data_IF_908858801013
#
_entry.id   IF_908858801013
#
_cell.length_a   1.000
_cell.length_b   1.000
_cell.length_c   1.000
_cell.angle_alpha   90.00
_cell.angle_beta   90.00
_cell.angle_gamma   90.00
#
_symmetry.space_group_name_H-M   'P 1'
#
loop_
_entity.id
_entity.type
_entity.pdbx_description
1 polymer ?
#
# COMPACT_ATOMS: atom_id res chain seq x y z
N UNK A 1 1.72 -2.68 -4.55
CA UNK A 1 0.46 -3.20 -3.34
C UNK A 1 -0.98 -2.50 -3.36
N UNK A 2 -0.71 -1.16 -3.36
CA UNK A 2 -1.76 -0.08 -2.94
C UNK A 2 -2.67 -0.47 -4.03
N UNK A 3 -2.40 -0.26 -5.49
CA UNK A 3 -3.31 -0.31 -6.46
C UNK A 3 -4.05 -1.27 -6.57
N UNK A 4 -3.49 -2.72 -5.77
CA UNK A 4 -4.22 -3.99 -5.64
C UNK A 4 -5.35 -3.94 -5.00
N UNK A 5 -5.90 -2.76 -3.41
CA UNK A 5 -6.66 -2.63 -2.90
C UNK A 5 -7.73 -1.94 -3.66
N UNK A 6 -7.60 -0.68 -4.64
CA UNK A 6 -8.45 0.17 -5.28
C UNK A 6 -9.74 -0.63 -5.15
N UNK A 7 -9.47 -1.69 -6.37
CA UNK A 7 -10.91 -2.44 -6.38
C UNK A 7 -12.11 -2.63 -5.12
N UNK A 8 -10.86 -3.11 -4.22
CA UNK A 8 -11.74 -3.56 -3.19
C UNK A 8 -12.61 -2.74 -2.60
N UNK A 9 -12.12 -1.53 -1.96
CA UNK A 9 -12.56 -0.31 -1.43
C UNK A 9 -13.75 0.19 -2.40
N UNK A 10 -13.72 0.54 -3.67
CA UNK A 10 -14.60 0.72 -4.51
C UNK A 10 -15.87 0.03 -4.43
N UNK A 11 -15.68 -1.55 -4.92
CA UNK A 11 -16.46 -2.23 -4.85
C UNK A 11 -17.41 -2.60 -3.04
N UNK A 12 -16.53 -2.52 -2.19
CA UNK A 12 -17.85 -1.99 -0.63
C UNK A 12 -18.40 -0.97 -1.19
N UNK A 13 -17.35 0.00 -1.08
CA UNK A 13 -18.33 1.03 -0.99
C UNK A 13 -19.67 1.60 -2.04
N UNK A 14 -19.71 0.37 -2.88
CA UNK A 14 -21.11 0.74 -3.95
C UNK A 14 -21.79 -0.58 -3.79
N UNK A 15 -21.40 -1.73 -2.57
CA UNK A 15 -22.28 -2.78 -1.70
C UNK A 15 -22.24 -4.17 -3.07
N UNK A 16 -20.62 -4.15 -3.94
CA UNK A 16 -21.38 -5.13 -4.90
C UNK A 16 -21.19 -6.51 -4.65
N UNK A 17 -21.81 -7.35 -5.06
CA UNK A 17 -22.11 -9.09 -4.70
C UNK A 17 -21.12 -9.59 -4.26
N UNK A 18 -21.09 -10.72 -3.29
CA UNK A 18 -19.98 -11.14 -3.00
C UNK A 18 -18.70 -11.49 -3.58
N UNK A 19 -19.48 -12.36 -4.82
CA UNK A 19 -18.24 -12.70 -5.55
C UNK A 19 -17.02 -11.34 -6.39
N UNK A 20 -18.00 -10.71 -6.68
CA UNK A 20 -16.67 -9.59 -6.92
C UNK A 20 -15.70 -9.04 -5.83
N UNK A 21 -16.58 -8.92 -4.77
CA UNK A 21 -15.48 -8.34 -3.41
C UNK A 21 -14.48 -9.80 -3.46
N UNK A 22 -14.85 -10.48 -3.42
CA UNK A 22 -14.20 -11.94 -3.44
C UNK A 22 -12.89 -11.97 -4.06
N UNK A 23 -12.98 -11.73 -5.98
CA UNK A 23 -12.27 -11.74 -6.68
C UNK A 23 -11.34 -10.33 -6.67
N UNK A 24 -11.86 -9.17 -6.22
CA UNK A 24 -11.05 -7.63 -5.47
C UNK A 24 -10.37 -8.22 -4.52
N UNK A 25 -10.73 -8.80 -3.75
CA UNK A 25 -10.02 -8.98 -2.30
C UNK A 25 -8.82 -10.06 -2.99
N UNK A 26 -9.11 -11.35 -3.79
CA UNK A 26 -8.02 -12.28 -4.19
C UNK A 26 -6.72 -11.15 -4.71
N UNK A 27 -7.00 -10.07 -6.01
CA UNK A 27 -6.30 -9.27 -6.61
C UNK A 27 -5.61 -8.74 -5.74
N UNK A 28 -6.16 -8.24 -4.40
CA UNK A 28 -5.68 -7.42 -3.65
C UNK A 28 -4.50 -7.94 -3.14
N UNK A 29 -4.92 -9.40 -2.33
CA UNK A 29 -3.78 -10.29 -1.43
C UNK A 29 -2.91 -10.57 -2.51
N UNK A 30 -3.01 -10.66 -4.10
CA UNK A 30 -1.75 -10.80 -4.59
C UNK A 30 -0.59 -9.88 -5.10
N UNK A 31 -1.41 -8.73 -5.33
CA UNK A 31 -0.72 -7.45 -5.47
C UNK A 31 0.31 -7.17 -4.16
N UNK A 32 0.29 -7.65 -3.40
CA UNK A 32 0.36 -7.27 -1.86
C UNK A 32 1.44 -8.01 -1.81
N UNK A 33 1.35 -9.64 -2.18
CA UNK A 33 2.29 -10.47 -2.03
C UNK A 33 3.61 -10.13 -3.01
N UNK A 34 3.29 -9.98 -4.49
CA UNK A 34 4.51 -9.63 -5.26
C UNK A 34 5.17 -8.17 -4.72
N UNK A 35 3.87 -7.47 -4.30
CA UNK A 35 5.03 -5.88 -3.66
C UNK A 35 6.23 -6.56 -2.04
N UNK A 36 5.45 -7.52 -1.38
CA UNK A 36 6.47 -7.89 -0.05
C UNK A 36 7.61 -8.66 -0.58
N UNK A 37 7.62 -9.54 -1.37
CA UNK A 37 8.46 -10.30 -2.14
C UNK A 37 9.34 -9.15 -2.44
N UNK A 38 9.37 -8.54 -3.32
CA UNK A 38 10.03 -7.30 -3.90
C UNK A 38 10.75 -6.33 -3.17
N UNK A 39 9.66 -6.03 -2.29
CA UNK A 39 10.39 -5.19 -1.15
C UNK A 39 11.22 -5.82 -0.13
N UNK A 40 11.51 -6.44 0.12
CA UNK A 40 12.52 -7.71 0.86
C UNK A 40 13.59 -7.66 -0.14
N UNK A 41 13.35 -8.50 -1.21
CA UNK A 41 14.37 -8.69 -1.97
C UNK A 41 15.34 -7.25 -1.93
N UNK A 42 14.68 -6.06 -2.64
CA UNK A 42 15.14 -4.70 -3.02
C UNK A 42 16.02 -4.14 -1.91
N UNK A 43 15.40 -4.27 -0.58
CA UNK A 43 16.39 -3.63 0.61
C UNK A 43 17.31 -4.57 1.08
N UNK A 44 17.15 -5.78 0.63
CA UNK A 44 18.56 -6.88 0.92
C UNK A 44 19.36 -6.55 -0.12
N UNK A 45 19.45 -6.43 -1.47
CA UNK A 45 20.02 -5.70 -2.81
C UNK A 45 20.48 -4.54 -2.44
N UNK A 46 19.78 -3.46 -1.69
CA UNK A 46 20.54 -1.95 -2.12
C UNK A 46 20.83 -1.40 -0.50
N UNK A 47 20.31 -2.13 1.05
CA UNK A 47 20.81 -1.77 2.14
C UNK A 47 22.03 -2.45 2.55
N UNK A 48 23.33 -1.78 3.24
CA UNK A 48 24.53 -2.43 3.37
C UNK A 48 23.65 -3.27 5.10
N UNK A 49 24.28 -4.27 4.91
CA UNK A 49 23.89 -5.08 6.06
C UNK A 49 23.83 -4.37 7.39
N UNK A 50 24.95 -3.68 8.03
CA UNK A 50 24.64 -2.67 9.00
C UNK A 50 23.63 -1.90 9.31
N UNK A 51 23.12 -1.49 8.28
CA UNK A 51 21.96 -0.47 8.58
C UNK A 51 20.51 -1.20 8.00
N UNK A 52 20.71 -2.67 7.60
CA UNK A 52 19.56 -3.13 7.33
C UNK A 52 18.15 -2.80 8.23
N UNK A 53 18.84 -3.64 9.68
CA UNK A 53 17.98 -3.36 10.57
C UNK A 53 17.53 -2.33 11.29
N UNK A 54 18.42 -1.31 11.12
CA UNK A 54 17.86 0.12 11.29
C UNK A 54 16.46 0.50 10.73
N UNK A 55 17.07 0.14 8.99
CA UNK A 55 15.88 0.57 7.82
C UNK A 55 14.71 0.11 8.48
N UNK A 56 15.05 -1.89 8.45
CA UNK A 56 13.39 -2.04 8.77
C UNK A 56 12.47 -1.76 10.07
N UNK A 57 13.27 -1.40 10.73
CA UNK A 57 13.25 -1.00 11.88
C UNK A 57 11.72 0.17 12.23
N UNK A 58 12.35 1.17 11.30
CA UNK A 58 11.73 2.18 10.69
C UNK A 58 10.68 1.82 9.79
N UNK A 59 10.46 0.84 8.92
CA UNK A 59 9.79 1.01 8.06
C UNK A 59 8.49 -0.01 9.02
N UNK A 60 8.92 -0.76 10.05
CA UNK A 60 7.68 -1.39 11.04
C UNK A 60 7.36 -0.64 12.00
N UNK A 61 8.26 0.52 12.18
CA UNK A 61 7.48 1.48 13.60
C UNK A 61 6.54 2.43 12.39
N UNK A 62 7.15 2.57 11.33
CA UNK A 62 6.14 3.84 10.30
C UNK A 62 4.82 3.08 10.15
N UNK A 63 4.73 1.74 9.90
CA UNK A 63 3.53 0.87 9.70
C UNK A 63 2.90 0.62 10.86
N UNK A 64 3.01 0.14 12.24
CA UNK A 64 2.29 -0.13 13.12
C UNK A 64 2.47 1.15 14.15
N UNK A 65 2.45 2.34 13.71
CA UNK A 65 1.99 4.00 14.11
C UNK A 65 1.05 4.38 13.38
N UNK A 66 0.44 4.33 11.93
CA UNK A 66 0.04 4.80 10.87
C UNK A 66 -0.87 3.84 10.85
N UNK A 67 -1.29 2.75 11.06
CA UNK A 67 -2.49 1.64 10.76
C UNK A 67 -3.30 2.38 12.02
N UNK A 68 -3.06 2.16 13.99
CA UNK A 68 -4.28 2.41 14.57
C UNK A 68 -4.18 4.24 14.29
N UNK A 69 -3.79 5.21 13.88
CA UNK A 69 -3.92 6.05 13.83
C UNK A 69 -5.23 6.59 12.25
N UNK A 70 -4.72 6.03 11.25
CA UNK A 70 -5.87 5.76 10.20
C UNK A 70 -7.10 4.93 10.97
N UNK A 71 -6.85 3.85 11.49
CA UNK A 71 -8.46 3.62 12.19
C UNK A 71 -9.28 4.15 12.91
N UNK A 72 -8.53 5.74 14.12
CA UNK A 72 -9.28 6.03 14.70
C UNK A 72 -9.45 7.11 13.86
N UNK A 73 -8.84 8.10 12.90
CA UNK A 73 -9.54 8.99 11.76
C UNK A 73 -10.64 8.48 10.86
N UNK A 74 -10.94 7.22 10.54
CA UNK A 74 -11.43 6.54 9.78
C UNK A 74 -13.26 6.65 10.17
N UNK A 75 -13.28 6.44 11.50
CA UNK A 75 -14.43 6.64 11.95
C UNK A 75 -15.35 7.98 12.06
N UNK A 76 -14.80 8.71 12.66
CA UNK A 76 -15.04 10.40 12.74
C UNK A 76 -15.33 10.39 10.79
N UNK A 77 -14.68 10.26 10.73
CA UNK A 77 -14.15 10.89 8.27
C UNK A 77 -15.94 10.29 8.31
N UNK A 78 -15.98 8.90 8.43
CA UNK A 78 -16.93 8.08 7.93
C UNK A 78 -18.62 8.63 8.49
N UNK A 79 -18.60 9.04 9.57
CA UNK A 79 -19.70 9.76 10.29
C UNK A 79 -19.65 11.24 9.42
N UNK A 80 -19.27 11.63 9.36
CA UNK A 80 -19.08 13.16 8.72
C UNK A 80 -19.56 13.20 7.35
N UNK A 81 -19.25 12.23 6.11
CA UNK A 81 -19.14 12.30 4.77
C UNK A 81 -19.74 11.06 4.14
N UNK A 82 -20.16 10.22 5.41
CA UNK A 82 -20.72 8.92 4.50
C UNK A 82 -19.48 7.54 4.64
N UNK A 83 -19.98 6.53 5.05
CA UNK A 83 -19.36 5.01 4.78
C UNK A 83 -18.82 5.20 3.06
N UNK A 84 -19.44 5.40 2.08
CA UNK A 84 -18.98 5.57 0.23
C UNK A 84 -18.35 6.30 -0.04
N UNK A 85 -18.21 7.56 0.49
CA UNK A 85 -17.58 8.52 0.17
C UNK A 85 -15.85 8.47 0.59
N UNK A 86 -16.54 8.25 2.05
CA UNK A 86 -14.92 7.70 2.70
C UNK A 86 -14.31 6.57 1.97
N UNK A 87 -14.55 5.58 1.74
CA UNK A 87 -14.14 4.24 1.23
C UNK A 87 -13.81 4.87 -0.27
N UNK A 88 -14.05 5.43 -1.23
CA UNK A 88 -13.98 5.81 -2.51
C UNK A 88 -12.91 6.83 -2.48
N UNK A 89 -12.60 7.90 -1.02
CA UNK A 89 -11.73 8.98 -0.40
C UNK A 89 -11.10 8.27 -0.66
N UNK A 90 -10.66 7.22 0.36
CA UNK A 90 -9.44 6.25 0.30
C UNK A 90 -8.87 5.94 -0.56
N UNK A 91 -9.69 4.79 -1.23
CA UNK A 91 -9.04 4.71 -2.42
C UNK A 91 -8.41 5.20 -2.94
N UNK A 92 -8.94 6.54 -3.95
CA UNK A 92 -8.23 7.82 -4.17
C UNK A 92 -7.11 8.07 -4.06
N UNK A 93 -6.64 8.20 -2.73
CA UNK A 93 -6.13 8.81 -1.46
C UNK A 93 -4.46 7.61 -2.15
N UNK A 94 -5.16 6.43 -2.21
CA UNK A 94 -4.40 5.14 -2.22
C UNK A 94 -3.43 5.35 -3.86
N UNK A 95 -4.80 5.56 -4.49
CA UNK A 95 -3.98 5.47 -6.08
C UNK A 95 -3.33 7.01 -6.44
N UNK A 96 -3.58 7.78 -5.63
CA UNK A 96 -3.04 9.00 -6.05
C UNK A 96 -1.99 9.44 -5.26
N UNK A 97 -1.10 8.76 -3.87
CA UNK A 97 -0.22 8.41 -3.23
C UNK A 97 0.93 7.35 -4.03
N UNK A 98 0.51 6.07 -4.80
CA UNK A 98 0.72 5.48 -5.78
C UNK A 98 1.25 6.26 -6.49
N UNK A 99 0.42 6.75 -7.24
CA UNK A 99 1.03 7.20 -8.77
C UNK A 99 2.39 8.45 -8.39
N UNK A 100 2.24 8.86 -7.22
CA UNK A 100 2.97 9.76 -7.30
C UNK A 100 4.59 9.28 -6.43
N UNK A 101 4.57 8.07 -6.22
CA UNK A 101 5.76 7.25 -5.83
C UNK A 101 6.31 6.76 -7.53
N UNK A 102 4.96 6.16 -8.33
CA UNK A 102 6.10 5.68 -9.38
C UNK A 102 6.13 6.95 -10.74
N UNK A 103 5.46 8.22 -10.06
CA UNK A 103 6.67 9.46 -10.67
C UNK A 103 7.72 9.63 -10.08
N UNK A 104 8.52 9.03 -8.90
CA UNK A 104 10.02 9.01 -8.84
C UNK A 104 11.03 8.82 -10.19
N UNK A 105 11.61 9.08 -10.03
CA UNK A 105 12.21 8.74 -11.12
C UNK A 105 13.16 7.34 -10.36
N UNK A 106 13.77 7.59 -9.74
CA UNK A 106 14.53 6.69 -8.34
C UNK A 106 13.59 5.29 -8.24
N UNK A 107 12.42 5.05 -8.24
CA UNK A 107 11.61 4.03 -8.14
C UNK A 107 11.79 3.77 -9.87
N UNK A 108 11.54 4.30 -10.90
CA UNK A 108 11.63 3.78 -12.43
C UNK A 108 12.72 3.05 -12.59
N UNK A 109 13.99 4.04 -12.39
CA UNK A 109 14.88 3.26 -12.53
C UNK A 109 15.91 2.58 -11.75
N UNK A 110 15.14 1.99 -10.50
CA UNK A 110 15.96 1.29 -9.96
C UNK A 110 16.26 -0.05 -10.08
N UNK A 111 17.76 -0.03 -10.20
CA UNK A 111 18.14 -1.58 -11.27
C UNK A 111 17.53 -3.03 -10.71
N UNK A 112 17.35 -4.10 -11.08
CA UNK A 112 17.44 -4.94 -10.64
C UNK A 112 18.29 -5.71 -10.42
N UNK A 113 19.26 -5.74 -9.61
CA UNK A 113 20.41 -6.02 -9.80
C UNK A 113 21.29 -4.98 -8.90
N UNK A 114 22.55 -5.50 -8.15
CA UNK A 114 23.85 -4.26 -7.29
C UNK A 114 23.97 -3.58 -8.10
N UNK A 115 24.48 -2.34 -8.01
CA UNK A 115 24.71 -1.12 -8.63
C UNK A 115 26.38 -1.59 -8.37
N UNK A 116 26.48 -1.55 -9.67
CA UNK A 116 28.33 -2.09 -10.34
C UNK A 116 28.95 -1.14 -9.64
N UNK A 117 30.21 -1.64 -8.46
CA UNK A 117 30.75 -0.67 -7.15
C UNK A 117 32.04 -0.12 -8.23
#
# INVERSE_FOLDING_TARGET
ATFGCVPTFVMLGIGAPLWLLAAAAFVTGASVAVFEVQWSTALQVHIPEQALSRVSSYDYLGSFMLGPLGMIAVGPVANQIGFEATLIGGAMLMALMTSLTLLSPSVRNLPAGPAPK
#
